data_IF_360118083242
#
_entry.id   IF_360118083242
#
_cell.length_a   1.000
_cell.length_b   1.000
_cell.length_c   1.000
_cell.angle_alpha   90.00
_cell.angle_beta   90.00
_cell.angle_gamma   90.00
#
_symmetry.space_group_name_H-M   'P 1'
#
loop_
_entity.id
_entity.type
_entity.pdbx_description
1 polymer ?
#
# COMPACT_ATOMS: atom_id res chain seq x y z
N UNK A 1 16.12 -1.86 -35.30
CA UNK A 1 17.26 -2.93 -34.57
C UNK A 1 16.55 -3.68 -33.08
N UNK A 2 15.81 -4.70 -33.35
CA UNK A 2 15.83 -5.17 -32.21
C UNK A 2 16.38 -5.66 -31.69
N UNK A 3 16.85 -5.82 -30.53
CA UNK A 3 17.85 -6.05 -29.47
C UNK A 3 17.38 -7.06 -28.49
N UNK A 4 17.51 -8.65 -28.98
CA UNK A 4 16.66 -9.82 -28.27
C UNK A 4 17.83 -10.01 -26.54
N UNK A 5 17.46 -9.95 -25.68
CA UNK A 5 17.32 -10.89 -24.48
C UNK A 5 15.61 -10.74 -23.84
N UNK A 6 15.10 -11.85 -23.95
CA UNK A 6 13.71 -12.00 -23.39
C UNK A 6 14.40 -12.02 -22.09
N UNK A 7 13.57 -11.14 -20.62
CA UNK A 7 12.76 -11.37 -19.68
C UNK A 7 11.70 -10.44 -19.98
N UNK A 8 10.67 -10.99 -20.41
CA UNK A 8 9.06 -10.35 -20.08
C UNK A 8 8.90 -10.64 -18.25
N UNK A 9 9.68 -9.48 -18.43
CA UNK A 9 8.95 -9.51 -16.29
C UNK A 9 7.36 -10.02 -16.43
N UNK A 10 7.54 -10.85 -16.08
CA UNK A 10 6.22 -11.63 -16.01
C UNK A 10 4.80 -10.87 -15.05
N UNK A 11 5.05 -9.37 -14.50
CA UNK A 11 4.45 -8.71 -13.76
C UNK A 11 4.11 -7.44 -14.45
N UNK A 12 4.95 -7.00 -16.03
CA UNK A 12 4.58 -5.67 -16.39
C UNK A 12 3.22 -5.94 -17.31
N UNK A 13 2.75 -7.30 -18.18
CA UNK A 13 1.19 -6.73 -18.86
C UNK A 13 0.71 -7.59 -18.28
N UNK A 14 0.04 -7.43 -17.32
CA UNK A 14 -1.33 -8.34 -16.95
C UNK A 14 -1.93 -7.52 -15.97
N UNK A 15 -3.21 -6.67 -16.67
CA UNK A 15 -4.34 -5.92 -15.96
C UNK A 15 -4.86 -7.15 -15.61
N UNK A 16 -4.69 -7.29 -14.34
CA UNK A 16 -5.12 -8.23 -13.21
C UNK A 16 -5.97 -6.88 -12.40
N UNK A 17 -6.74 -6.40 -12.23
CA UNK A 17 -7.08 -5.46 -11.68
C UNK A 17 -7.91 -5.29 -10.12
N UNK A 18 -8.21 -6.61 -9.49
CA UNK A 18 -8.72 -6.93 -8.43
C UNK A 18 -7.86 -7.47 -7.77
N UNK A 19 -6.42 -8.31 -8.18
CA UNK A 19 -5.37 -9.07 -6.62
C UNK A 19 -4.43 -7.98 -6.82
N UNK A 20 -3.86 -7.45 -7.54
CA UNK A 20 -2.75 -6.52 -7.68
C UNK A 20 -2.81 -5.44 -7.00
N UNK A 21 -4.19 -4.58 -6.82
CA UNK A 21 -4.92 -3.73 -6.31
C UNK A 21 -4.30 -3.47 -4.33
N UNK A 22 -4.64 -4.69 -3.78
CA UNK A 22 -4.62 -4.90 -2.01
C UNK A 22 -3.22 -5.09 -2.29
N UNK A 23 -2.61 -5.43 -3.21
CA UNK A 23 -0.92 -5.48 -2.24
C UNK A 23 0.24 -4.53 -2.83
N UNK A 24 -0.38 -3.60 -3.62
CA UNK A 24 -0.04 -1.99 -3.63
C UNK A 24 -0.39 -1.12 -2.64
N UNK A 25 -1.80 -1.34 -2.18
CA UNK A 25 -1.80 -0.59 -0.72
C UNK A 25 -1.09 -1.19 0.73
N UNK A 26 -0.82 -2.74 0.15
CA UNK A 26 -0.35 -2.43 1.71
C UNK A 26 1.36 -2.57 1.22
N UNK A 27 2.16 -2.26 0.13
CA UNK A 27 2.88 -1.27 -0.20
C UNK A 27 3.14 0.05 0.25
N UNK A 28 2.60 0.83 -0.04
CA UNK A 28 2.38 2.05 0.50
C UNK A 28 1.84 2.44 1.88
N UNK A 29 1.51 1.51 2.32
CA UNK A 29 1.18 1.77 3.81
C UNK A 29 1.87 1.13 4.86
N UNK A 30 1.74 -0.34 5.12
CA UNK A 30 2.55 -1.48 6.05
C UNK A 30 4.01 -1.14 5.78
N UNK A 31 4.53 -1.02 4.20
CA UNK A 31 6.28 -0.81 4.03
C UNK A 31 6.77 0.16 3.74
N UNK A 32 6.06 1.10 3.06
CA UNK A 32 6.55 2.64 3.07
C UNK A 32 5.41 3.68 3.19
N UNK A 33 4.21 3.79 4.23
CA UNK A 33 3.59 4.41 4.87
C UNK A 33 4.61 5.45 5.97
N UNK A 34 3.47 6.66 5.27
CA UNK A 34 4.00 7.52 6.03
C UNK A 34 2.54 8.43 7.09
N UNK A 35 2.87 8.49 8.56
CA UNK A 35 1.52 9.50 8.82
C UNK A 35 1.89 10.43 9.34
N UNK A 36 0.87 11.93 9.81
CA UNK A 36 0.89 13.17 10.57
C UNK A 36 0.44 12.80 11.94
N UNK A 37 1.69 13.25 12.51
CA UNK A 37 1.41 13.49 13.85
C UNK A 37 1.48 15.10 14.76
N UNK A 38 0.34 15.61 14.17
CA UNK A 38 0.05 16.96 14.59
C UNK A 38 0.49 17.72 13.40
N UNK A 39 1.44 18.53 14.04
CA UNK A 39 2.00 18.78 12.26
C UNK A 39 3.63 18.84 11.88
N UNK A 40 4.15 17.31 12.46
CA UNK A 40 5.06 16.70 12.07
C UNK A 40 4.64 15.66 11.31
N UNK A 41 5.69 15.28 10.29
CA UNK A 41 5.30 13.68 9.02
C UNK A 41 6.46 12.41 10.39
N UNK A 42 5.95 11.81 10.33
CA UNK A 42 6.63 10.49 10.96
C UNK A 42 6.40 9.47 9.73
N UNK A 43 7.50 8.45 9.86
CA UNK A 43 7.26 7.08 9.25
C UNK A 43 7.10 6.05 9.92
N UNK A 44 5.70 5.35 9.95
CA UNK A 44 5.64 4.21 10.31
C UNK A 44 5.64 2.72 9.54
N UNK A 45 5.88 2.94 8.19
CA UNK A 45 6.37 2.04 7.49
C UNK A 45 7.32 0.92 7.47
N UNK A 46 7.21 -0.16 7.34
CA UNK A 46 8.63 -1.17 7.86
C UNK A 46 9.91 -0.79 6.93
N UNK A 47 9.64 -0.80 5.66
CA UNK A 47 10.92 -1.19 4.76
C UNK A 47 11.75 0.90 5.07
N UNK A 48 11.01 1.54 5.55
CA UNK A 48 11.37 2.89 6.25
C UNK A 48 12.24 2.74 7.42
N UNK A 49 11.47 2.10 8.25
CA UNK A 49 12.24 1.73 9.18
C UNK A 49 13.61 1.14 9.45
N UNK A 50 13.52 0.50 8.65
CA UNK A 50 14.88 -0.85 8.64
C UNK A 50 15.57 -0.08 7.66
N UNK A 51 15.71 0.56 6.36
CA UNK A 51 16.37 1.79 5.79
C UNK A 51 16.67 3.16 6.38
N UNK A 52 18.00 3.21 6.51
CA UNK A 52 17.94 4.85 7.32
C UNK A 52 18.51 5.38 6.23
N UNK A 53 19.03 5.09 4.80
CA UNK A 53 18.89 5.90 3.85
C UNK A 53 17.72 6.75 2.91
N UNK A 54 16.63 5.37 3.21
CA UNK A 54 15.78 5.79 2.57
C UNK A 54 13.97 6.44 3.45
N UNK A 55 14.15 6.49 4.83
CA UNK A 55 13.55 7.03 5.82
C UNK A 55 13.98 8.90 5.81
N UNK A 56 15.40 8.87 5.32
CA UNK A 56 15.66 10.40 5.84
C UNK A 56 15.25 11.04 4.27
N UNK A 57 15.29 10.04 3.13
CA UNK A 57 14.82 10.64 1.84
C UNK A 57 13.17 10.70 1.80
N UNK A 58 12.28 9.88 2.71
CA UNK A 58 10.80 9.75 2.88
C UNK A 58 10.80 11.18 3.39
N UNK A 59 11.50 11.66 4.52
CA UNK A 59 11.04 12.42 5.36
C UNK A 59 11.58 13.87 4.77
N UNK A 60 12.50 13.84 3.67
CA UNK A 60 12.91 15.30 2.93
C UNK A 60 11.28 16.36 2.28
N UNK A 61 11.99 17.16 1.43
CA UNK A 61 11.11 17.53 0.99
C UNK A 61 11.21 17.35 -0.70
N UNK A 62 12.27 16.47 -1.16
CA UNK A 62 12.20 15.51 -2.44
C UNK A 62 11.57 14.56 -2.74
N UNK A 63 10.85 13.84 -2.47
CA UNK A 63 10.10 12.93 -2.66
C UNK A 63 8.31 14.06 -2.77
N UNK A 64 7.42 13.07 -3.40
CA UNK A 64 5.78 14.07 -3.01
C UNK A 64 5.26 13.21 -2.11
N UNK A 65 4.87 13.98 -1.20
CA UNK A 65 3.82 13.54 -0.48
C UNK A 65 2.26 13.87 -0.72
N UNK A 66 1.35 12.69 -0.50
CA UNK A 66 0.35 12.66 -1.28
C UNK A 66 -0.86 11.98 -0.47
N UNK A 67 -2.23 12.55 -0.08
CA UNK A 67 -2.55 11.99 0.87
C UNK A 67 -2.94 10.42 0.36
N UNK A 68 -3.23 9.88 1.38
CA UNK A 68 -3.65 8.28 1.23
C UNK A 68 -5.21 8.42 0.66
N UNK A 69 -5.11 7.69 -0.46
CA UNK A 69 -6.43 7.22 -0.48
C UNK A 69 -6.83 5.96 -1.50
N UNK A 70 -7.18 4.77 -0.95
CA UNK A 70 -7.47 3.77 -1.29
C UNK A 70 -7.46 3.64 -2.92
N UNK A 71 -8.77 4.41 -3.26
CA UNK A 71 -9.00 4.46 -4.55
C UNK A 71 -8.13 4.73 -5.62
N UNK A 72 -7.41 5.93 -5.14
CA UNK A 72 -6.18 6.39 -6.51
C UNK A 72 -4.50 5.25 -5.99
N UNK A 73 -4.33 5.44 -4.81
CA UNK A 73 -3.33 4.61 -4.13
C UNK A 73 -3.02 2.94 -4.98
N UNK A 74 -4.10 2.37 -4.96
CA UNK A 74 -4.04 1.22 -5.17
C UNK A 74 -3.67 1.48 -6.81
N UNK A 75 -3.66 1.65 -7.51
CA UNK A 75 -3.26 2.04 -9.14
C UNK A 75 -1.82 2.48 -9.44
N UNK A 76 -1.16 3.28 -7.96
CA UNK A 76 0.07 3.90 -8.04
C UNK A 76 1.32 2.88 -8.70
N UNK A 77 1.83 2.81 -9.79
CA UNK A 77 2.96 1.68 -9.81
C UNK A 77 4.31 2.20 -8.73
N UNK A 78 5.01 1.35 -8.31
CA UNK A 78 6.12 1.39 -7.78
C UNK A 78 7.52 0.37 -8.44
N UNK A 79 8.63 0.32 -8.05
CA UNK A 79 9.70 -0.21 -8.07
C UNK A 79 10.60 -0.44 -6.91
N UNK A 80 10.92 -1.19 -6.68
CA UNK A 80 11.98 -1.99 -5.63
C UNK A 80 12.99 -1.62 -5.61
N UNK A 81 14.06 -1.41 -6.68
CA UNK A 81 15.16 -1.39 -6.66
C UNK A 81 15.74 -0.06 -6.32
N UNK A 82 14.97 1.36 -6.34
CA UNK A 82 14.89 2.68 -5.96
C UNK A 82 14.22 3.60 -4.75
N UNK A 83 14.51 4.41 -4.31
CA UNK A 83 13.52 4.86 -3.28
C UNK A 83 12.54 5.82 -4.50
N UNK A 84 11.61 5.74 -3.34
CA UNK A 84 10.02 5.99 -3.86
C UNK A 84 9.99 7.58 -4.26
N UNK A 85 9.87 7.83 -5.21
CA UNK A 85 9.27 9.49 -5.60
C UNK A 85 8.23 9.86 -5.19
N UNK A 86 7.16 9.24 -4.46
CA UNK A 86 5.64 9.68 -4.30
C UNK A 86 5.56 8.55 -3.02
N UNK A 87 5.33 9.33 -1.63
CA UNK A 87 4.82 8.69 -0.22
C UNK A 87 3.44 8.86 0.39
N UNK A 88 2.72 8.15 0.36
CA UNK A 88 1.55 8.22 0.85
C UNK A 88 1.22 8.59 2.34
N UNK A 89 0.42 9.66 2.74
CA UNK A 89 0.46 10.06 4.23
C UNK A 89 -0.92 9.99 4.95
N UNK A 90 -1.37 9.65 5.84
CA UNK A 90 -2.09 9.25 6.27
C UNK A 90 -2.06 9.97 7.08
N UNK A 91 -3.38 10.78 7.89
CA UNK A 91 -4.07 11.67 8.71
C UNK A 91 -3.65 10.56 10.47
N UNK A 92 -4.54 9.57 10.05
CA UNK A 92 -4.81 8.81 11.37
C UNK A 92 -4.64 7.39 10.94
N UNK A 93 -4.12 6.74 11.90
CA UNK A 93 -4.47 4.85 11.68
C UNK A 93 -5.62 4.75 10.97
N UNK A 94 -6.89 5.21 11.96
CA UNK A 94 -8.57 4.52 12.04
C UNK A 94 -8.76 5.43 10.57
N UNK A 95 -8.36 6.16 9.89
CA UNK A 95 -9.00 6.85 8.90
C UNK A 95 -8.14 5.69 7.37
N UNK A 96 -7.06 5.20 7.53
CA UNK A 96 -6.14 4.42 6.70
C UNK A 96 -6.93 3.34 6.66
N UNK A 97 -7.22 2.53 8.29
CA UNK A 97 -8.04 1.71 7.91
C UNK A 97 -9.46 1.54 7.73
N UNK A 98 -9.57 2.36 7.68
CA UNK A 98 -11.62 2.82 7.18
C UNK A 98 -11.49 2.73 5.54
N UNK A 99 -10.29 3.13 5.18
CA UNK A 99 -10.27 3.58 3.76
C UNK A 99 -10.04 2.29 3.27
N UNK A 100 -9.00 1.32 3.88
CA UNK A 100 -8.90 0.24 3.12
C UNK A 100 -10.28 -0.73 3.43
N UNK A 101 -10.41 -1.09 4.47
CA UNK A 101 -11.89 -1.61 4.43
C UNK A 101 -12.99 -1.32 3.26
N UNK A 102 -13.39 0.07 3.10
CA UNK A 102 -13.83 0.46 2.20
C UNK A 102 -13.91 0.20 0.81
N UNK A 103 -12.43 0.37 0.52
CA UNK A 103 -12.12 -0.11 -0.66
C UNK A 103 -12.37 -1.80 -0.71
N UNK A 104 -12.09 -3.02 0.23
CA UNK A 104 -12.11 -3.96 0.22
C UNK A 104 -13.89 -4.67 -0.59
N UNK A 105 -14.27 -3.61 0.33
CA UNK A 105 -16.11 -4.18 0.55
C UNK A 105 -16.21 -4.18 -0.54
N UNK A 106 -16.18 -2.66 -1.27
CA UNK A 106 -16.51 -2.23 -3.18
C UNK A 106 -15.79 -3.38 -3.92
N UNK A 107 -14.06 -3.38 -4.10
CA UNK A 107 -13.99 -3.73 -4.61
C UNK A 107 -13.60 -5.62 -4.92
N UNK A 108 -13.50 -5.90 -3.84
CA UNK A 108 -13.99 -7.81 -3.37
C UNK A 108 -14.90 -8.03 -3.95
N UNK A 109 -15.68 -8.55 -4.72
CA UNK A 109 -16.49 -9.45 -4.41
C UNK A 109 -16.85 -10.55 -3.65
N UNK A 110 -17.60 -10.78 -2.55
CA UNK A 110 -17.39 -12.41 -1.95
C UNK A 110 -19.17 -11.97 -1.56
N UNK A 111 -19.81 -13.58 -1.38
CA UNK A 111 -21.19 -13.75 -0.95
C UNK A 111 -21.02 -14.05 0.44
N UNK A 112 -19.90 -13.51 1.07
CA UNK A 112 -19.89 -13.69 2.89
C UNK A 112 -19.21 -13.01 3.37
N UNK A 113 -19.57 -12.36 4.27
CA UNK A 113 -18.40 -11.54 5.48
C UNK A 113 -17.81 -12.59 6.47
N UNK A 114 -16.52 -12.30 6.05
CA UNK A 114 -15.65 -13.03 7.43
C UNK A 114 -15.01 -12.33 8.47
N UNK A 115 -15.98 -12.75 9.49
CA UNK A 115 -15.37 -12.17 10.66
C UNK A 115 -13.98 -13.10 11.40
N UNK A 116 -13.39 -12.19 12.37
CA UNK A 116 -12.38 -12.78 12.73
C UNK A 116 -12.98 -12.94 14.83
N UNK A 117 -12.83 -14.00 15.03
CA UNK A 117 -13.13 -13.79 16.89
C UNK A 117 -11.67 -14.26 17.32
N UNK A 118 -11.73 -13.19 17.85
CA UNK A 118 -10.24 -12.85 19.18
C UNK A 118 -10.23 -14.38 19.99
N UNK A 119 -11.35 -15.01 20.47
CA UNK A 119 -11.20 -15.76 21.56
C UNK A 119 -11.18 -17.15 21.45
N UNK A 120 -11.62 -17.25 20.41
CA UNK A 120 -11.45 -19.04 19.26
C UNK A 120 -9.97 -18.32 18.29
N UNK A 121 -9.75 -17.91 18.20
CA UNK A 121 -8.31 -17.49 17.10
C UNK A 121 -8.69 -18.07 15.81
N UNK A 122 -10.58 -18.19 15.28
CA UNK A 122 -10.55 -18.36 14.53
C UNK A 122 -11.50 -17.76 13.41
N UNK A 123 -11.74 -17.93 12.24
CA UNK A 123 -12.53 -17.10 11.20
C UNK A 123 -13.56 -17.29 10.87
N UNK A 124 -14.87 -17.02 11.08
CA UNK A 124 -16.44 -17.36 10.35
C UNK A 124 -16.88 -16.35 9.39
N UNK A 125 -16.93 -17.67 8.55
CA UNK A 125 -18.30 -17.15 7.12
C UNK A 125 -19.90 -16.79 7.62
N UNK A 126 -20.11 -15.39 7.72
CA UNK A 126 -21.45 -14.73 8.08
C UNK A 126 -21.74 -14.61 6.66
N UNK A 127 -22.96 -15.41 6.14
CA UNK A 127 -23.53 -15.63 4.95
C UNK A 127 -24.64 -14.15 4.96
#
# INVERSE_FOLDING_TARGET
MPCATGAVCIWCRVQLVPCATGATLYWFTVEFGLCKEGNHLKAYGAGLMSSYGELKHALSNIPRHLPLQADTTCFQTYDDADYQPVYFVSDDFDDALVQIKNFSQRNIHRNFKLEYDHTSASITGVY
#
